data_IF_919197880862
#
_entry.id   IF_919197880862
#
_cell.length_a   1.000
_cell.length_b   1.000
_cell.length_c   1.000
_cell.angle_alpha   90.00
_cell.angle_beta   90.00
_cell.angle_gamma   90.00
#
_symmetry.space_group_name_H-M   'P 1'
#
loop_
_entity.id
_entity.type
_entity.pdbx_description
1 polymer ?
#
# COMPACT_ATOMS: atom_id res chain seq x y z
N UNK A 1 -8.60 -9.38 -11.17
CA UNK A 1 -10.07 -9.91 -11.21
C UNK A 1 -10.18 -11.12 -10.36
N UNK A 2 -8.82 -11.86 -9.70
CA UNK A 2 -9.01 -12.65 -8.93
C UNK A 2 -9.11 -12.24 -7.91
N UNK A 3 -8.10 -11.42 -7.21
CA UNK A 3 -8.45 -10.61 -5.50
C UNK A 3 -9.45 -9.52 -5.34
N UNK A 4 -10.61 -9.58 -6.58
CA UNK A 4 -11.84 -8.87 -6.60
C UNK A 4 -12.63 -9.61 -6.27
N UNK A 5 -12.93 -10.62 -6.52
CA UNK A 5 -13.80 -11.40 -6.40
C UNK A 5 -13.64 -12.25 -5.10
N UNK A 6 -12.28 -12.53 -4.44
CA UNK A 6 -11.71 -13.13 -3.05
C UNK A 6 -12.28 -11.58 -1.62
N UNK A 7 -12.22 -10.11 -2.59
CA UNK A 7 -12.45 -8.80 -1.77
C UNK A 7 -13.81 -9.00 -1.29
N UNK A 8 -14.44 -9.43 -2.37
CA UNK A 8 -15.95 -9.47 -2.29
C UNK A 8 -16.73 -10.64 -1.32
N UNK A 9 -16.04 -11.61 -0.58
CA UNK A 9 -16.29 -12.87 -0.23
C UNK A 9 -15.77 -12.37 1.47
N UNK A 10 -14.44 -11.84 1.48
CA UNK A 10 -13.85 -11.67 2.84
C UNK A 10 -14.10 -10.74 3.16
N UNK A 11 -14.78 -8.94 2.77
CA UNK A 11 -15.02 -8.37 3.22
C UNK A 11 -13.84 -7.28 2.91
N UNK A 12 -13.74 -6.43 2.61
CA UNK A 12 -12.65 -5.17 2.32
C UNK A 12 -12.13 -4.70 3.26
N UNK A 13 -12.66 -3.75 4.26
CA UNK A 13 -12.48 -3.87 5.50
C UNK A 13 -11.21 -4.75 6.40
N UNK A 14 -11.90 -6.00 6.34
CA UNK A 14 -10.72 -7.48 6.82
C UNK A 14 -9.51 -7.29 5.59
N UNK A 15 -9.83 -7.26 4.46
CA UNK A 15 -8.64 -7.53 3.86
C UNK A 15 -7.66 -6.23 3.18
N UNK A 16 -8.07 -5.29 3.61
CA UNK A 16 -7.59 -3.91 4.08
C UNK A 16 -6.42 -4.14 5.12
N UNK A 17 -6.80 -4.35 6.38
CA UNK A 17 -6.53 -5.07 7.74
C UNK A 17 -5.41 -5.84 7.50
N UNK A 18 -5.61 -6.87 6.78
CA UNK A 18 -4.58 -8.75 6.80
C UNK A 18 -3.46 -7.69 5.41
N UNK A 19 -4.01 -6.94 4.52
CA UNK A 19 -2.86 -6.56 3.44
C UNK A 19 -1.95 -5.21 4.12
N UNK A 20 -2.38 -4.46 5.19
CA UNK A 20 -1.49 -3.65 5.90
C UNK A 20 -0.69 -4.40 7.03
N UNK A 21 -1.38 -5.52 7.20
CA UNK A 21 -0.22 -6.42 8.73
C UNK A 21 0.53 -7.12 7.52
N UNK A 22 0.65 -7.76 6.63
CA UNK A 22 1.24 -8.33 5.51
C UNK A 22 2.10 -7.74 5.07
N UNK A 23 2.26 -6.24 4.36
CA UNK A 23 2.89 -4.99 4.33
C UNK A 23 4.19 -4.79 5.19
N UNK A 24 3.62 -4.52 6.64
CA UNK A 24 4.27 -4.39 7.72
C UNK A 24 4.85 -5.41 7.65
N UNK A 25 5.04 -7.13 8.02
CA UNK A 25 5.83 -8.03 8.02
C UNK A 25 6.85 -8.23 7.32
N UNK A 26 6.42 -8.60 6.03
CA UNK A 26 6.97 -9.11 4.86
C UNK A 26 7.99 -7.86 4.24
N UNK A 27 7.45 -6.44 3.96
CA UNK A 27 8.47 -5.62 3.56
C UNK A 27 10.06 -5.83 3.87
N UNK A 28 10.25 -5.86 4.93
CA UNK A 28 12.02 -5.60 5.18
C UNK A 28 12.45 -6.96 4.21
N UNK A 29 11.71 -8.48 4.87
CA UNK A 29 12.23 -9.61 4.38
C UNK A 29 12.18 -9.51 2.33
N UNK A 30 11.44 -8.74 1.83
CA UNK A 30 11.13 -8.62 0.71
C UNK A 30 12.38 -8.19 0.22
N UNK A 31 12.31 -6.52 0.46
CA UNK A 31 13.13 -5.38 0.22
C UNK A 31 14.79 -6.40 0.33
N UNK A 32 14.92 -7.59 1.35
CA UNK A 32 16.41 -7.95 1.50
C UNK A 32 16.59 -9.28 0.41
N UNK A 33 15.87 -9.55 0.08
CA UNK A 33 15.64 -10.52 -1.23
C UNK A 33 15.99 -9.95 -2.33
N UNK A 34 15.38 -8.87 -2.55
CA UNK A 34 14.95 -7.38 -3.54
C UNK A 34 17.06 -7.60 -3.74
N UNK A 35 17.71 -6.99 -2.70
CA UNK A 35 18.73 -6.29 -2.47
C UNK A 35 19.96 -7.94 -2.79
N UNK A 36 19.33 -8.96 -3.19
CA UNK A 36 20.39 -9.82 -3.42
C UNK A 36 21.01 -10.27 -4.94
N UNK A 37 22.58 -10.84 -4.74
CA UNK A 37 23.04 -10.40 -6.47
C UNK A 37 22.28 -11.11 -6.83
N UNK A 38 21.41 -12.31 -6.42
CA UNK A 38 21.25 -13.21 -7.61
C UNK A 38 19.75 -12.68 -8.49
N UNK A 39 19.29 -12.75 -9.41
CA UNK A 39 18.13 -12.40 -9.82
C UNK A 39 16.94 -12.51 -10.01
N UNK A 40 17.61 -14.05 -9.88
CA UNK A 40 16.04 -14.81 -9.66
C UNK A 40 15.65 -14.27 -7.98
N UNK A 41 16.02 -14.24 -7.06
CA UNK A 41 15.68 -14.09 -5.65
C UNK A 41 15.02 -12.71 -5.96
N UNK A 42 16.15 -11.40 -6.56
CA UNK A 42 15.02 -10.46 -6.60
C UNK A 42 13.72 -10.25 -7.04
N UNK A 43 13.80 -11.34 -8.76
CA UNK A 43 12.18 -11.04 -9.01
C UNK A 43 11.17 -11.75 -8.24
N UNK A 44 11.84 -12.81 -7.28
CA UNK A 44 10.69 -13.04 -6.01
C UNK A 44 10.17 -12.19 -5.26
N UNK A 45 11.14 -11.35 -5.16
CA UNK A 45 10.78 -10.30 -4.03
C UNK A 45 10.39 -9.38 -4.67
N UNK A 46 10.33 -8.85 -5.66
CA UNK A 46 9.14 -7.73 -6.64
C UNK A 46 8.25 -8.13 -6.78
N UNK A 47 7.52 -9.59 -7.07
CA UNK A 47 6.62 -10.07 -7.90
C UNK A 47 6.19 -10.45 -6.96
N UNK A 48 6.32 -10.60 -5.42
CA UNK A 48 5.87 -10.71 -4.07
C UNK A 48 5.62 -9.50 -3.46
N UNK A 49 6.07 -8.57 -3.68
CA UNK A 49 5.74 -7.12 -3.24
C UNK A 49 4.43 -6.42 -4.21
N UNK A 50 4.40 -6.82 -5.55
CA UNK A 50 3.97 -6.61 -5.89
C UNK A 50 1.70 -7.01 -6.38
N UNK A 51 2.62 -8.54 -5.59
CA UNK A 51 1.28 -9.20 -5.05
C UNK A 51 0.85 -8.44 -3.99
N UNK A 52 0.88 -8.27 -3.13
CA UNK A 52 0.36 -7.77 -1.66
C UNK A 52 0.38 -6.30 -1.69
N UNK A 53 0.80 -5.64 -2.80
CA UNK A 53 0.33 -4.64 -3.09
C UNK A 53 -0.89 -4.09 -3.77
N UNK A 54 -1.11 -5.19 -4.71
CA UNK A 54 -2.39 -5.37 -5.22
C UNK A 54 -3.29 -5.75 -4.73
N UNK A 55 -3.17 -6.88 -3.40
CA UNK A 55 -4.27 -7.07 -2.78
C UNK A 55 -4.50 -5.69 -1.26
N UNK A 56 -3.92 -4.90 -1.17
CA UNK A 56 -4.14 -3.45 -1.05
C UNK A 56 -5.31 -2.47 -1.81
N UNK A 57 -4.54 -2.20 -3.15
CA UNK A 57 -5.49 -1.30 -3.78
C UNK A 57 -6.70 -1.74 -4.32
N UNK A 58 -6.43 -2.97 -4.13
CA UNK A 58 -8.34 -3.18 -5.04
C UNK A 58 -9.13 -3.13 -3.53
N UNK A 59 -9.25 -3.35 -2.25
CA UNK A 59 -10.28 -2.90 -1.76
C UNK A 59 -10.48 -1.04 -1.16
N UNK A 60 -8.87 -0.98 -1.20
CA UNK A 60 -8.72 0.50 -1.28
C UNK A 60 -9.70 1.66 -1.76
N UNK A 61 -9.67 0.90 -3.26
CA UNK A 61 -10.69 1.90 -4.13
C UNK A 61 -12.30 1.64 -4.50
N UNK A 62 -12.10 0.07 -3.48
CA UNK A 62 -13.49 0.28 -3.10
C UNK A 62 -13.96 0.58 -1.80
N UNK A 63 -13.65 0.67 -1.19
CA UNK A 63 -13.80 1.38 -0.16
C UNK A 63 -14.02 3.09 0.09
N UNK A 64 -13.20 3.68 -0.71
CA UNK A 64 -13.30 4.73 -1.02
C UNK A 64 -14.54 5.34 -2.23
N UNK A 65 -14.98 4.25 -3.19
CA UNK A 65 -16.12 4.36 -3.36
C UNK A 65 -17.24 4.56 -2.41
N UNK A 66 -17.01 3.07 -1.67
CA UNK A 66 -18.18 3.00 -0.74
C UNK A 66 -18.41 4.41 0.45
N UNK A 67 -17.22 4.63 0.65
CA UNK A 67 -17.41 5.62 1.55
C UNK A 67 -17.63 7.25 1.64
N UNK A 68 -18.45 7.22 0.09
CA UNK A 68 -18.33 8.27 -0.29
C UNK A 68 -19.70 8.52 -1.11
N UNK A 69 -20.23 10.03 -0.72
CA UNK A 69 -21.60 9.99 -1.20
C UNK A 69 -21.76 9.96 -2.78
N UNK A 70 -23.03 9.44 -3.16
CA UNK A 70 -23.09 9.23 -4.66
C UNK A 70 -23.05 10.72 -5.42
N UNK A 71 -23.60 11.30 -5.08
CA UNK A 71 -23.83 13.04 -5.94
C UNK A 71 -21.98 13.48 -5.96
N UNK A 72 -20.87 13.34 -5.09
CA UNK A 72 -20.11 13.62 -5.44
C UNK A 72 -18.71 12.62 -5.57
N UNK A 73 -19.18 11.85 -5.59
CA UNK A 73 -18.11 10.31 -5.67
C UNK A 73 -16.97 10.60 -6.94
N UNK A 74 -17.23 10.94 -7.85
CA UNK A 74 -15.84 11.27 -9.26
C UNK A 74 -15.17 12.27 -8.82
N UNK A 75 -15.68 13.42 -8.09
CA UNK A 75 -14.71 14.20 -7.62
C UNK A 75 -14.27 14.61 -6.94
N UNK A 76 -14.67 13.85 -5.32
CA UNK A 76 -14.00 14.10 -4.73
C UNK A 76 -12.65 12.96 -4.30
N UNK A 77 -13.33 11.93 -4.89
CA UNK A 77 -12.06 10.98 -4.79
C UNK A 77 -11.13 11.18 -6.23
N UNK A 78 -11.53 11.73 -7.23
CA UNK A 78 -10.66 11.98 -8.51
C UNK A 78 -9.72 12.77 -7.84
N UNK A 79 -10.40 14.15 -7.33
CA UNK A 79 -9.28 15.48 -6.56
C UNK A 79 -8.86 14.94 -5.44
N UNK A 80 -9.32 14.42 -4.10
CA UNK A 80 -8.59 13.86 -3.08
C UNK A 80 -7.33 12.70 -3.88
N UNK A 81 -7.45 11.51 -4.90
CA UNK A 81 -6.88 10.95 -4.38
C UNK A 81 -5.66 11.30 -5.93
N UNK A 82 -6.27 11.93 -7.20
CA UNK A 82 -4.61 12.53 -7.61
C UNK A 82 -3.70 13.30 -6.70
N UNK A 83 -4.73 14.86 -6.19
CA UNK A 83 -3.98 15.44 -5.76
C UNK A 83 -2.97 14.80 -4.34
N UNK A 84 -3.63 13.82 -4.01
CA UNK A 84 -2.73 13.14 -3.06
C UNK A 84 -1.80 12.15 -3.82
N UNK A 85 -1.88 11.52 -4.81
CA UNK A 85 -1.02 10.83 -5.45
C UNK A 85 -0.35 11.77 -6.30
N UNK A 86 -0.47 12.93 -6.57
CA UNK A 86 0.57 13.72 -7.17
C UNK A 86 1.72 14.50 -6.16
N UNK A 87 1.25 15.24 -5.46
CA UNK A 87 2.40 15.43 -3.86
C UNK A 87 3.31 14.32 -3.59
N UNK A 88 2.77 12.94 -2.64
CA UNK A 88 2.80 11.83 -2.07
C UNK A 88 3.27 11.04 -2.90
N UNK A 89 2.93 10.87 -4.08
CA UNK A 89 3.53 10.07 -5.30
C UNK A 89 4.87 10.36 -5.60
N UNK A 90 5.27 11.70 -5.43
CA UNK A 90 5.88 12.17 -6.29
C UNK A 90 7.57 13.09 -5.29
N UNK A 91 6.96 12.66 -4.01
CA UNK A 91 7.72 13.08 -2.85
C UNK A 91 8.66 11.85 -2.48
N UNK A 92 7.86 10.61 -2.54
CA UNK A 92 8.10 9.18 -2.39
C UNK A 92 10.01 8.56 -2.63
N UNK A 93 9.45 8.51 -4.09
CA UNK A 93 10.64 8.26 -4.48
C UNK A 93 11.94 9.55 -4.39
N UNK A 94 12.09 10.68 -4.43
CA UNK A 94 12.53 12.09 -3.87
C UNK A 94 13.40 11.55 -2.43
N UNK A 95 12.23 11.58 -1.35
CA UNK A 95 12.72 10.80 0.11
C UNK A 95 13.23 9.33 0.08
N UNK A 96 13.10 8.88 -0.58
CA UNK A 96 13.85 7.11 -1.10
C UNK A 96 15.12 7.38 -1.35
N UNK A 97 14.93 7.96 -2.51
CA UNK A 97 16.68 8.80 -2.76
C UNK A 97 17.29 9.54 -2.28
N UNK A 98 16.91 10.57 -1.37
CA UNK A 98 17.65 11.31 -0.33
C UNK A 98 18.14 10.54 1.01
N UNK A 99 16.74 9.21 1.26
CA UNK A 99 17.26 8.27 2.45
C UNK A 99 18.48 7.34 2.04
N UNK A 100 18.56 6.92 0.54
CA UNK A 100 19.55 5.87 0.09
C UNK A 100 21.26 6.79 0.00
N UNK A 101 21.03 8.08 -0.50
CA UNK A 101 22.09 8.78 -0.55
C UNK A 101 22.29 9.12 1.22
N UNK A 102 21.94 9.10 1.80
CA UNK A 102 22.25 9.36 2.97
C UNK A 102 22.77 8.59 4.37
N UNK A 103 22.00 7.05 4.19
CA UNK A 103 22.46 5.78 4.47
C UNK A 103 23.25 5.37 4.19
N UNK A 104 23.12 5.56 3.07
CA UNK A 104 24.30 4.13 2.17
C UNK A 104 23.86 2.27 1.91
N UNK A 105 22.15 2.54 2.46
CA UNK A 105 21.91 1.68 2.94
C UNK A 105 20.51 1.16 2.07
N UNK A 106 20.92 -0.13 0.80
CA UNK A 106 19.73 0.29 -0.01
C UNK A 106 18.74 -0.43 0.14
N UNK A 107 18.33 -0.77 1.69
CA UNK A 107 17.01 -1.08 2.23
C UNK A 107 16.25 0.25 3.24
N UNK A 108 16.89 0.81 3.41
CA UNK A 108 16.66 2.61 3.68
C UNK A 108 14.91 2.58 3.12
N UNK A 109 14.30 2.48 1.52
CA UNK A 109 13.28 2.60 1.18
C UNK A 109 12.13 1.68 2.07
N UNK A 110 12.62 0.86 2.50
CA UNK A 110 11.58 -0.32 3.30
C UNK A 110 10.88 0.51 4.36
N UNK A 111 11.57 0.94 5.66
CA UNK A 111 11.30 1.92 6.21
C UNK A 111 10.27 3.15 5.89
N UNK A 112 10.48 3.57 5.19
CA UNK A 112 8.99 4.42 4.35
C UNK A 112 8.15 3.50 4.46
N UNK A 113 7.83 2.58 4.21
CA UNK A 113 6.63 1.32 3.98
C UNK A 113 6.34 0.81 5.14
N UNK A 114 7.06 0.51 6.00
CA UNK A 114 6.88 0.64 7.15
C UNK A 114 6.25 1.52 8.38
N UNK A 115 6.24 2.82 7.84
CA UNK A 115 5.65 4.23 8.48
C UNK A 115 4.37 4.22 7.44
N UNK A 116 4.97 3.89 6.41
CA UNK A 116 3.41 4.00 5.91
C UNK A 116 2.38 2.82 6.21
N UNK A 117 2.55 2.01 6.36
CA UNK A 117 1.64 0.74 6.89
C UNK A 117 1.43 1.04 8.40
N UNK A 118 2.26 1.29 8.99
CA UNK A 118 1.57 2.05 10.61
C UNK A 118 0.79 3.14 10.69
N UNK A 119 0.79 3.91 9.96
CA UNK A 119 -0.06 5.05 9.55
C UNK A 119 -1.57 4.77 8.98
N UNK A 120 -1.09 3.75 8.27
CA UNK A 120 -2.63 2.31 7.43
C UNK A 120 -3.80 1.82 8.63
N UNK A 121 -2.75 1.44 9.14
CA UNK A 121 -3.65 0.62 10.40
C UNK A 121 -3.64 1.49 11.53
N UNK A 122 -3.43 2.56 11.74
CA UNK A 122 -4.06 3.53 12.80
C UNK A 122 -5.08 4.20 12.08
N UNK A 123 -5.00 4.60 10.55
CA UNK A 123 -6.26 5.26 9.79
C UNK A 123 -7.44 4.07 10.35
N UNK A 124 -7.04 2.78 9.85
CA UNK A 124 -7.97 1.35 9.47
C UNK A 124 -9.19 1.72 11.10
N UNK A 125 -8.20 1.84 12.33
CA UNK A 125 -8.42 1.61 13.34
C UNK A 125 -9.82 2.31 13.70
N UNK A 126 -9.06 3.96 13.33
CA UNK A 126 -9.63 4.74 13.78
C UNK A 126 -11.11 4.82 12.58
N UNK A 127 -11.04 4.30 11.68
CA UNK A 127 -11.73 4.32 10.37
C UNK A 127 -13.08 2.95 11.22
N UNK A 128 -13.81 3.58 12.08
CA UNK A 128 -14.99 2.62 12.72
C UNK A 128 -16.17 2.57 12.45
N UNK A 129 -16.37 3.45 10.88
CA UNK A 129 -17.12 3.11 9.84
C UNK A 129 -18.05 1.95 9.59
N UNK A 130 -18.89 1.96 9.66
CA UNK A 130 -20.09 0.29 9.69
C UNK A 130 -20.28 0.70 8.08
N UNK A 131 -19.56 -0.49 7.04
CA UNK A 131 -20.12 -0.31 6.16
C UNK A 131 -20.88 -1.59 6.17
N UNK A 132 -22.09 -0.85 6.15
CA UNK A 132 -23.09 -2.15 5.95
C UNK A 132 -22.90 -2.51 4.65
#
# INVERSE_FOLDING_TARGET
MLAGYFIDRVGKKLMLKISAILMLFLVVPLFHLMNHHDLQLAFIGQLGLTVIMGCYLAPLNAYMVLSTPTQIRCTAIGLGYNLTLGVIGGLTPLAAAWLLEKTSNPISPAYLVVIASLITMYALFKSNTKIN
#
